data_IF_554087943777
#
_entry.id   IF_554087943777
#
_cell.length_a   1.000
_cell.length_b   1.000
_cell.length_c   1.000
_cell.angle_alpha   90.00
_cell.angle_beta   90.00
_cell.angle_gamma   90.00
#
_symmetry.space_group_name_H-M   'P 1'
#
loop_
_entity.id
_entity.type
_entity.pdbx_description
1 polymer ?
#
# COMPACT_ATOMS: atom_id res chain seq x y z
N UNK A 1 -19.88 4.72 19.79
CA UNK A 1 -20.54 5.28 18.93
C UNK A 1 -22.16 5.72 19.00
N UNK A 2 -22.50 6.67 19.19
CA UNK A 2 -23.77 7.17 18.58
C UNK A 2 -23.99 6.70 17.21
N UNK A 3 -24.85 5.62 16.78
CA UNK A 3 -25.17 4.60 15.73
C UNK A 3 -25.34 5.12 14.44
N UNK A 4 -24.38 4.67 13.83
CA UNK A 4 -24.64 4.70 12.33
C UNK A 4 -25.93 3.97 11.95
N UNK A 5 -26.98 3.98 12.31
CA UNK A 5 -28.52 3.66 12.11
C UNK A 5 -29.14 4.70 11.75
N UNK A 6 -29.28 4.80 9.85
CA UNK A 6 -29.76 5.71 8.75
C UNK A 6 -29.00 6.11 8.31
N UNK A 7 -27.38 5.63 7.81
CA UNK A 7 -27.51 5.90 6.20
C UNK A 7 -28.09 5.61 4.78
N UNK A 8 -27.79 6.83 3.85
CA UNK A 8 -28.61 6.09 2.86
C UNK A 8 -28.07 4.91 1.97
N UNK A 9 -29.51 4.16 1.52
CA UNK A 9 -29.20 2.74 0.81
C UNK A 9 -27.87 3.28 -0.40
N UNK A 10 -27.45 4.18 -0.95
CA UNK A 10 -26.60 4.56 -2.28
C UNK A 10 -25.01 4.25 -1.65
N UNK A 11 -24.56 4.37 -0.75
CA UNK A 11 -23.12 4.57 -0.67
C UNK A 11 -22.59 3.74 -1.02
N UNK A 12 -21.35 3.37 -1.62
CA UNK A 12 -20.51 2.63 -2.24
C UNK A 12 -19.29 2.43 -1.54
N UNK A 13 -18.30 1.14 -0.98
CA UNK A 13 -17.43 1.32 -0.17
C UNK A 13 -16.15 2.30 -1.24
N UNK A 14 -16.21 2.46 -1.97
CA UNK A 14 -15.20 3.34 -3.15
C UNK A 14 -16.13 4.86 -3.13
N UNK A 15 -17.18 4.65 -2.48
CA UNK A 15 -17.82 6.62 -2.35
C UNK A 15 -17.39 6.65 -0.89
N UNK A 16 -17.08 5.63 -0.34
CA UNK A 16 -16.37 6.12 1.25
C UNK A 16 -15.04 6.54 1.60
N UNK A 17 -14.33 5.68 0.55
CA UNK A 17 -12.77 5.67 -0.24
C UNK A 17 -11.93 6.78 -0.60
N UNK A 18 -12.83 7.65 -1.53
CA UNK A 18 -13.11 8.51 -2.46
C UNK A 18 -12.07 9.94 -2.01
N UNK A 19 -12.37 10.59 -1.13
CA UNK A 19 -11.79 11.80 -0.39
C UNK A 19 -10.50 11.33 -0.23
N UNK A 20 -10.08 10.28 0.23
CA UNK A 20 -8.48 9.98 0.36
C UNK A 20 -7.63 9.42 -0.47
N UNK A 21 -8.32 9.04 -1.53
CA UNK A 21 -8.07 8.56 -2.84
C UNK A 21 -7.78 9.43 -3.73
N UNK A 22 -8.60 10.70 -3.67
CA UNK A 22 -8.09 12.02 -4.04
C UNK A 22 -6.97 12.95 -3.39
N UNK A 23 -6.83 12.42 -2.27
CA UNK A 23 -5.67 13.65 -1.50
C UNK A 23 -4.42 12.93 -1.95
N UNK A 24 -4.37 11.57 -2.13
CA UNK A 24 -3.51 10.84 -2.24
C UNK A 24 -2.87 11.06 -4.03
N UNK A 25 -4.15 10.70 -4.86
CA UNK A 25 -3.34 11.45 -6.05
C UNK A 25 -3.30 12.55 -6.65
N UNK A 26 -4.02 13.96 -5.61
CA UNK A 26 -3.62 15.18 -5.55
C UNK A 26 -1.56 15.06 -4.99
N UNK A 27 -1.61 14.48 -4.23
CA UNK A 27 -0.11 14.49 -3.69
C UNK A 27 0.58 13.51 -4.00
N UNK A 28 0.37 12.93 -5.43
CA UNK A 28 1.59 12.09 -6.36
C UNK A 28 1.61 12.73 -7.28
N UNK A 29 1.07 14.05 -7.48
CA UNK A 29 1.24 14.92 -8.97
C UNK A 29 2.77 15.61 -8.44
N UNK A 30 3.49 16.26 -9.10
CA UNK A 30 4.13 17.65 -8.60
C UNK A 30 4.03 18.49 -8.52
N UNK A 31 4.92 18.84 -7.50
CA UNK A 31 4.02 20.10 -6.18
C UNK A 31 3.73 21.63 -6.96
N UNK A 32 4.48 21.75 -8.69
CA UNK A 32 4.36 22.84 -9.32
C UNK A 32 4.36 22.57 -10.69
N UNK A 33 3.26 21.12 -11.18
CA UNK A 33 2.82 20.67 -12.62
C UNK A 33 2.18 19.46 -12.30
N UNK A 34 0.35 19.86 -12.18
CA UNK A 34 -0.56 18.87 -12.08
C UNK A 34 -0.54 18.13 -12.99
N UNK A 35 0.22 18.48 -14.87
CA UNK A 35 -0.07 17.63 -15.56
C UNK A 35 1.44 16.27 -15.54
N UNK A 36 1.97 16.74 -14.28
CA UNK A 36 3.42 15.82 -14.61
C UNK A 36 3.34 14.96 -13.03
N UNK A 37 1.94 13.99 -13.54
CA UNK A 37 2.36 12.98 -12.39
C UNK A 37 3.49 12.09 -11.96
N UNK A 38 4.11 12.08 -10.88
CA UNK A 38 5.28 11.48 -10.83
C UNK A 38 4.65 9.43 -11.48
N UNK A 39 3.59 9.68 -10.60
CA UNK A 39 2.82 7.87 -10.32
C UNK A 39 1.57 8.02 -10.76
N UNK A 40 1.61 8.31 -12.55
CA UNK A 40 0.24 8.20 -12.96
C UNK A 40 -0.66 7.36 -12.88
N UNK A 41 -0.28 6.18 -12.09
CA UNK A 41 -1.01 5.26 -12.03
C UNK A 41 -1.22 4.64 -10.80
N UNK A 42 -2.74 4.39 -10.01
CA UNK A 42 -2.71 4.04 -8.60
C UNK A 42 -3.82 2.75 -8.34
N UNK A 43 -3.22 1.65 -7.93
CA UNK A 43 -3.94 0.67 -7.48
C UNK A 43 -4.32 0.69 -6.51
N UNK A 44 -5.85 0.19 -5.88
CA UNK A 44 -6.16 0.31 -5.11
C UNK A 44 -7.52 -1.04 -4.59
N UNK A 45 -7.29 -1.55 -3.54
CA UNK A 45 -7.79 -2.81 -2.56
C UNK A 45 -9.22 -2.20 -2.99
N UNK A 46 -10.20 -3.13 -3.52
CA UNK A 46 -12.05 -2.99 -3.58
C UNK A 46 -12.71 -2.98 -2.66
N UNK A 47 -12.39 -3.78 -1.62
CA UNK A 47 -12.72 -4.86 -0.30
C UNK A 47 -11.88 -3.69 1.06
N UNK A 48 -11.51 -2.76 0.82
CA UNK A 48 -11.00 -2.03 2.16
C UNK A 48 -11.86 -0.54 2.43
N UNK A 49 -11.78 -0.66 3.67
CA UNK A 49 -12.01 1.49 4.24
C UNK A 49 -10.97 1.45 4.77
N UNK A 50 -10.52 2.78 4.61
CA UNK A 50 -9.31 3.66 5.41
C UNK A 50 -10.24 4.64 5.93
N UNK A 51 -10.69 5.15 7.23
CA UNK A 51 -10.90 6.33 7.65
C UNK A 51 -9.37 6.72 8.44
N UNK A 52 -9.53 7.70 7.96
CA UNK A 52 -8.09 8.63 8.39
C UNK A 52 -9.30 9.52 9.52
N UNK A 53 -8.31 9.37 10.80
CA UNK A 53 -8.68 10.29 11.91
C UNK A 53 -8.63 11.69 11.45
N UNK A 54 -8.93 12.74 11.41
CA UNK A 54 -8.96 14.36 10.73
C UNK A 54 -9.41 15.02 12.27
N UNK A 55 -8.45 15.96 12.72
CA UNK A 55 -7.95 15.90 14.24
C UNK A 55 -8.67 17.35 13.51
N UNK A 56 -9.48 18.21 14.67
CA UNK A 56 -9.97 19.35 13.99
C UNK A 56 -9.45 20.72 13.96
N UNK A 57 -8.11 20.91 14.35
CA UNK A 57 -6.95 21.49 14.37
C UNK A 57 -5.84 21.25 13.72
N UNK A 58 -5.79 20.23 12.58
CA UNK A 58 -4.78 19.73 12.14
C UNK A 58 -5.20 18.77 11.04
N UNK A 59 -5.07 19.80 9.99
CA UNK A 59 -5.30 19.13 8.03
C UNK A 59 -4.57 18.33 7.73
N UNK A 60 -3.55 17.82 8.43
CA UNK A 60 -2.32 17.47 8.09
C UNK A 60 -1.64 16.22 7.09
N UNK A 61 -2.60 15.87 6.91
CA UNK A 61 -3.23 14.47 6.40
C UNK A 61 -1.90 14.52 4.80
N UNK A 62 -2.68 15.87 4.11
CA UNK A 62 -1.74 16.30 2.70
C UNK A 62 -0.63 16.68 2.95
N UNK A 63 -0.21 17.60 4.01
CA UNK A 63 1.06 18.42 4.13
C UNK A 63 2.37 16.82 4.54
N UNK A 64 1.84 16.05 5.85
CA UNK A 64 2.83 14.91 5.76
C UNK A 64 2.84 13.91 4.88
N UNK A 65 1.88 13.55 4.41
CA UNK A 65 1.72 13.26 2.92
C UNK A 65 2.68 13.62 1.47
N UNK A 66 2.75 14.83 1.55
CA UNK A 66 3.35 15.39 0.61
C UNK A 66 4.62 15.56 0.62
N UNK A 67 5.27 15.61 1.85
CA UNK A 67 6.55 15.48 2.43
C UNK A 67 6.61 14.37 2.35
N UNK A 68 6.58 13.24 3.09
CA UNK A 68 6.39 11.47 3.24
C UNK A 68 6.96 11.26 1.77
N UNK A 69 6.00 11.60 0.46
CA UNK A 69 6.27 11.20 -1.17
C UNK A 69 7.12 11.62 -1.35
N UNK A 70 8.08 13.12 -1.26
CA UNK A 70 8.62 13.06 -1.91
C UNK A 70 10.10 13.34 -1.45
N UNK A 71 10.27 13.13 -0.55
CA UNK A 71 11.87 12.91 0.56
C UNK A 71 12.10 11.58 0.27
N UNK A 72 13.53 11.33 0.23
CA UNK A 72 14.55 10.60 0.16
C UNK A 72 15.78 10.63 -0.30
N UNK A 73 16.85 9.62 -0.41
CA UNK A 73 18.00 9.70 -1.08
C UNK A 73 18.36 9.92 -2.28
N UNK A 74 19.72 10.52 -2.87
CA UNK A 74 19.46 10.66 -4.05
C UNK A 74 19.02 11.55 -5.28
N UNK A 75 17.58 12.14 -4.39
CA UNK A 75 17.05 12.86 -5.12
C UNK A 75 16.17 12.51 -6.70
N UNK A 76 16.04 10.93 -6.16
CA UNK A 76 15.32 10.15 -7.55
C UNK A 76 14.24 9.61 -7.16
N UNK A 77 12.73 9.64 -7.60
CA UNK A 77 11.62 9.88 -7.13
C UNK A 77 12.01 7.94 -7.64
N UNK A 78 10.85 7.47 -6.59
CA UNK A 78 10.29 5.87 -6.33
C UNK A 78 9.75 5.51 -7.51
N UNK A 79 9.60 4.35 -8.12
CA UNK A 79 8.95 3.49 -9.04
C UNK A 79 7.62 3.59 -8.03
N UNK A 80 7.83 2.73 -7.03
CA UNK A 80 5.98 2.46 -6.45
C UNK A 80 6.37 2.97 -5.15
N UNK A 81 5.16 3.62 -4.76
CA UNK A 81 4.91 3.77 -3.64
C UNK A 81 3.82 2.65 -2.88
N UNK A 82 3.98 2.35 -1.74
CA UNK A 82 2.90 1.52 -1.14
C UNK A 82 2.47 2.59 0.41
N UNK A 83 1.47 2.32 0.74
CA UNK A 83 0.73 3.15 2.20
C UNK A 83 0.44 1.86 2.80
N UNK A 84 0.93 1.88 4.05
CA UNK A 84 1.35 1.14 5.17
C UNK A 84 0.23 1.59 7.12
N UNK A 85 0.26 0.78 8.00
CA UNK A 85 -0.48 1.05 8.81
C UNK A 85 0.47 -0.01 10.47
N UNK A 86 1.04 0.65 11.31
CA UNK A 86 0.78 -0.05 12.03
C UNK A 86 -0.35 -0.53 12.70
N UNK A 87 -0.53 -2.02 12.89
CA UNK A 87 -1.51 -2.66 13.30
C UNK A 87 -1.00 -3.93 13.85
N UNK A 88 -1.80 -5.14 14.60
CA UNK A 88 -1.51 -5.86 15.44
C UNK A 88 -0.91 -7.28 15.36
N UNK A 89 -0.49 -8.11 15.86
CA UNK A 89 0.22 -9.17 15.12
C UNK A 89 -0.69 -10.13 14.47
N UNK A 90 -2.03 -10.10 14.76
CA UNK A 90 -3.00 -11.34 14.74
C UNK A 90 -3.66 -10.95 13.39
N UNK A 91 -3.64 -9.39 13.14
CA UNK A 91 -4.54 -8.64 11.56
C UNK A 91 -3.33 -9.14 11.08
N UNK A 92 -1.87 -9.06 11.30
CA UNK A 92 -0.72 -8.86 10.13
C UNK A 92 -0.82 -9.99 9.35
N UNK A 93 -1.19 -11.36 10.03
CA UNK A 93 -1.33 -12.67 9.70
C UNK A 93 -2.64 -12.93 8.98
N UNK A 94 -2.96 -12.23 8.01
CA UNK A 94 -4.24 -12.08 7.30
C UNK A 94 -3.80 -10.64 5.97
N UNK A 95 -3.04 -10.25 5.93
CA UNK A 95 -2.56 -9.04 5.26
C UNK A 95 -0.69 -9.17 4.58
N UNK A 96 -0.79 -8.49 3.55
CA UNK A 96 0.87 -8.16 3.04
C UNK A 96 1.26 -7.37 4.45
N UNK A 97 2.50 -8.10 4.63
CA UNK A 97 2.98 -7.12 5.56
C UNK A 97 4.57 -6.71 4.62
N UNK A 98 5.39 -5.50 4.82
CA UNK A 98 6.21 -4.50 4.38
C UNK A 98 7.32 -4.68 5.72
N UNK A 99 8.31 -4.97 5.24
CA UNK A 99 9.24 -4.92 6.35
C UNK A 99 10.44 -4.12 5.68
N UNK A 100 10.58 -2.83 6.80
CA UNK A 100 11.84 -1.97 6.40
C UNK A 100 13.13 -2.41 6.96
N UNK A 101 13.97 -1.63 7.25
CA UNK A 101 15.98 -1.96 7.61
C UNK A 101 15.51 -0.94 8.64
N UNK A 102 15.65 -0.71 10.05
CA UNK A 102 15.55 0.00 10.89
C UNK A 102 16.53 1.24 10.40
N UNK A 103 17.82 0.79 9.33
CA UNK A 103 18.89 1.56 9.03
C UNK A 103 17.96 2.54 7.83
N UNK A 104 16.92 2.41 7.17
CA UNK A 104 16.20 2.96 6.17
C UNK A 104 14.67 2.53 6.23
N UNK A 105 14.05 3.26 7.18
CA UNK A 105 12.80 2.99 7.59
C UNK A 105 11.46 3.28 6.49
N UNK A 106 11.95 3.99 5.42
CA UNK A 106 10.97 4.28 4.33
C UNK A 106 11.39 3.57 3.58
N UNK A 107 12.58 2.66 3.10
CA UNK A 107 12.51 1.88 1.75
C UNK A 107 12.16 0.24 2.20
N UNK A 108 11.12 -0.07 0.85
CA UNK A 108 11.29 -1.14 1.08
C UNK A 108 12.48 -2.52 1.37
N UNK A 109 12.71 -3.04 2.06
CA UNK A 109 13.52 -4.62 2.48
C UNK A 109 13.22 -5.90 1.57
N UNK A 110 11.58 -5.62 2.31
CA UNK A 110 11.10 -7.18 1.11
C UNK A 110 9.81 -6.87 1.91
N UNK A 111 8.74 -7.97 1.31
CA UNK A 111 7.33 -8.01 1.72
C UNK A 111 7.00 -9.38 1.70
N UNK A 112 6.27 -9.55 3.14
CA UNK A 112 5.69 -10.86 3.21
C UNK A 112 4.22 -10.92 3.12
N UNK A 113 3.54 -12.09 1.94
CA UNK A 113 2.01 -11.93 2.02
C UNK A 113 2.06 -12.71 2.80
N UNK A 114 0.77 -12.40 3.99
CA UNK A 114 0.36 -13.35 5.37
C UNK A 114 1.15 -14.15 6.13
N UNK A 115 2.43 -13.60 6.48
CA UNK A 115 3.12 -14.64 7.33
C UNK A 115 2.85 -14.82 8.42
N UNK A 116 3.58 -15.28 9.06
CA UNK A 116 2.97 -16.66 10.40
C UNK A 116 3.77 -15.33 11.40
N UNK A 117 3.40 -15.35 12.44
CA UNK A 117 3.71 -14.53 13.67
C UNK A 117 5.16 -15.04 13.86
N UNK A 118 5.79 -16.12 13.71
CA UNK A 118 6.58 -16.49 14.35
C UNK A 118 7.80 -15.39 13.47
N UNK A 119 7.61 -15.84 12.03
CA UNK A 119 8.13 -15.67 11.07
C UNK A 119 8.33 -13.71 11.19
N UNK A 120 7.42 -13.06 11.67
CA UNK A 120 7.31 -11.81 11.91
C UNK A 120 8.35 -11.16 13.08
N UNK A 121 8.12 -12.05 14.16
CA UNK A 121 8.67 -11.77 15.31
C UNK A 121 10.52 -12.14 15.14
N UNK A 122 10.71 -12.71 14.15
CA UNK A 122 12.28 -13.68 13.51
C UNK A 122 13.02 -12.35 13.30
N UNK A 123 11.86 -11.04 12.27
CA UNK A 123 12.65 -9.92 11.39
C UNK A 123 12.24 -8.88 12.57
N UNK A 124 11.93 -8.85 13.69
CA UNK A 124 11.41 -7.44 14.51
C UNK A 124 13.07 -6.56 15.25
N UNK A 125 13.78 -7.39 15.33
CA UNK A 125 15.01 -6.77 15.96
C UNK A 125 15.96 -6.03 14.86
N UNK A 126 15.41 -6.45 13.40
CA UNK A 126 16.47 -5.95 12.60
C UNK A 126 15.63 -4.27 11.66
N UNK A 127 14.40 -4.92 11.62
CA UNK A 127 12.58 -4.60 10.66
C UNK A 127 12.19 -3.85 11.53
N UNK A 128 11.55 -2.76 11.38
CA UNK A 128 10.50 -2.30 11.37
C UNK A 128 9.25 -2.98 9.76
N UNK A 129 8.20 -3.00 10.75
CA UNK A 129 7.41 -3.49 9.36
C UNK A 129 5.89 -2.29 9.53
N UNK A 130 5.18 -2.62 8.44
CA UNK A 130 3.81 -1.78 8.26
C UNK A 130 2.58 -3.05 7.59
N UNK A 131 1.73 -3.19 8.16
CA UNK A 131 0.66 -3.86 6.62
C UNK A 131 0.22 -3.17 6.06
N UNK A 132 0.15 -3.74 4.86
CA UNK A 132 -0.23 -3.30 3.76
C UNK A 132 -1.93 -2.55 3.62
N UNK A 133 -1.88 -1.53 3.51
CA UNK A 133 -3.37 -0.86 3.46
C UNK A 133 -4.21 -1.52 1.67
N UNK A 134 -3.14 -1.73 0.65
CA UNK A 134 -3.76 -2.20 -0.32
C UNK A 134 -4.09 -0.47 -1.14
N UNK A 135 -2.96 0.00 -0.97
CA UNK A 135 -2.72 1.05 -2.20
C UNK A 135 -1.42 1.28 -2.63
N UNK A 136 -1.25 1.35 -3.79
CA UNK A 136 0.11 1.45 -4.63
C UNK A 136 -0.13 2.42 -5.89
N UNK A 137 0.78 3.34 -5.73
CA UNK A 137 1.15 4.06 -6.72
C UNK A 137 2.26 3.73 -7.37
N UNK A 138 1.76 3.70 -8.94
CA UNK A 138 3.27 3.13 -9.59
C UNK A 138 3.02 4.08 -10.81
N UNK A 139 4.94 4.47 -10.96
CA UNK A 139 5.34 5.17 -12.32
C UNK A 139 5.34 4.02 -13.39
N UNK A 140 5.35 4.73 -14.97
CA UNK A 140 5.10 4.13 -15.97
C UNK A 140 6.50 3.03 -16.10
N UNK A 141 7.18 2.90 -14.97
CA UNK A 141 8.73 2.35 -15.30
C UNK A 141 7.85 0.73 -14.52
N UNK A 142 7.37 1.08 -13.34
CA UNK A 142 6.76 0.18 -12.45
C UNK A 142 5.68 -0.47 -12.87
N UNK A 143 4.52 0.28 -13.81
CA UNK A 143 3.21 -0.52 -14.58
C UNK A 143 4.14 -1.33 -15.73
N UNK A 144 4.82 -0.88 -16.50
CA UNK A 144 5.82 -1.77 -17.69
C UNK A 144 6.29 -3.06 -17.07
N UNK A 145 6.77 -3.17 -15.43
CA UNK A 145 7.14 -4.31 -14.87
C UNK A 145 6.11 -5.19 -14.47
N UNK A 146 5.04 -4.62 -13.58
CA UNK A 146 3.36 -5.41 -13.56
C UNK A 146 2.69 -5.64 -14.89
N UNK A 147 2.99 -5.73 -16.29
CA UNK A 147 2.51 -6.00 -17.26
C UNK A 147 3.27 -6.87 -17.47
N UNK A 148 4.94 -6.76 -17.87
CA UNK A 148 5.62 -7.81 -18.33
C UNK A 148 5.96 -8.84 -17.47
N UNK A 149 5.05 -8.94 -15.95
CA UNK A 149 4.70 -10.02 -15.06
C UNK A 149 3.61 -10.79 -15.41
N UNK A 150 2.80 -9.84 -16.43
CA UNK A 150 1.60 -10.77 -16.58
C UNK A 150 1.63 -11.49 -17.84
N UNK A 151 2.31 -11.55 -18.34
CA UNK A 151 2.54 -12.03 -19.99
C UNK A 151 3.88 -12.98 -20.00
N UNK A 152 3.09 -14.10 -20.54
CA UNK A 152 3.55 -15.06 -20.88
C UNK A 152 4.87 -14.89 -22.36
N UNK A 153 5.59 -14.89 -21.65
CA UNK A 153 7.44 -14.63 -22.60
C UNK A 153 7.62 -15.14 -23.88
N UNK A 154 6.48 -16.56 -23.92
CA UNK A 154 6.74 -17.38 -25.24
C UNK A 154 5.42 -17.34 -26.37
N UNK A 155 4.04 -17.30 -25.49
CA UNK A 155 3.03 -17.24 -26.65
C UNK A 155 2.18 -15.55 -26.53
N UNK A 156 2.91 -14.51 -25.74
CA UNK A 156 2.39 -13.67 -25.38
C UNK A 156 1.18 -13.28 -24.74
N UNK A 157 0.73 -14.66 -24.13
CA UNK A 157 -0.89 -14.42 -23.78
C UNK A 157 -1.06 -13.32 -22.14
N UNK A 158 -1.85 -12.83 -21.71
CA UNK A 158 -2.15 -12.82 -20.71
C UNK A 158 -2.34 -13.53 -19.59
N UNK A 159 -1.74 -13.74 -18.41
CA UNK A 159 -1.25 -14.70 -17.72
C UNK A 159 -1.84 -13.72 -15.94
N UNK A 160 -3.04 -14.24 -15.41
CA UNK A 160 -2.93 -13.39 -14.02
C UNK A 160 -2.14 -14.25 -13.26
N UNK A 161 -1.44 -13.52 -12.16
CA UNK A 161 -0.67 -13.57 -10.89
C UNK A 161 -1.49 -12.54 -9.54
N UNK A 162 -1.18 -13.10 -8.57
CA UNK A 162 -1.41 -12.21 -7.67
C UNK A 162 -0.76 -11.11 -7.59
N UNK A 163 -0.89 -9.93 -6.92
CA UNK A 163 -0.12 -8.50 -6.81
C UNK A 163 0.47 -8.64 -5.43
N UNK A 164 -0.05 -9.02 -4.58
CA UNK A 164 0.39 -9.14 -3.34
C UNK A 164 1.53 -10.21 -2.87
N UNK A 165 1.54 -11.46 -3.10
CA UNK A 165 1.87 -12.56 -3.14
C UNK A 165 2.35 -13.16 -4.18
N UNK A 166 2.76 -12.93 -5.32
CA UNK A 166 3.87 -12.99 -6.04
C UNK A 166 4.28 -11.49 -7.14
N UNK A 167 3.91 -10.19 -6.96
CA UNK A 167 4.90 -9.36 -7.57
C UNK A 167 5.02 -8.53 -6.25
N UNK A 168 4.29 -8.54 -5.25
CA UNK A 168 5.10 -7.60 -3.53
C UNK A 168 6.32 -8.26 -3.49
N UNK A 169 5.98 -9.79 -3.58
CA UNK A 169 7.55 -10.61 -2.94
C UNK A 169 8.14 -10.44 -4.00
N UNK A 170 8.37 -9.87 -4.81
CA UNK A 170 9.32 -9.54 -6.12
C UNK A 170 9.98 -8.40 -5.46
N UNK A 171 9.27 -7.07 -4.87
CA UNK A 171 9.93 -6.01 -4.65
C UNK A 171 10.57 -5.94 -3.11
N UNK A 172 11.58 -4.62 -3.43
CA UNK A 172 12.51 -4.78 -2.05
C UNK A 172 13.59 -5.01 -2.61
N UNK A 173 14.61 -4.45 -1.53
CA UNK A 173 16.51 -4.44 -1.63
C UNK A 173 16.79 -6.20 -1.57
N UNK A 174 15.88 -6.11 -0.73
CA UNK A 174 16.14 -8.31 -0.57
C UNK A 174 15.14 -8.89 -0.51
N UNK A 175 14.14 -9.17 -2.37
CA UNK A 175 13.35 -9.60 -2.04
C UNK A 175 12.99 -11.17 -1.52
N UNK A 176 11.72 -11.42 -1.44
CA UNK A 176 11.53 -12.58 -0.75
C UNK A 176 10.86 -13.49 -1.66
N UNK A 177 10.69 -13.41 -2.44
CA UNK A 177 10.67 -14.29 -3.99
C UNK A 177 12.03 -14.77 -4.68
N UNK A 178 12.75 -15.65 -4.53
CA UNK A 178 13.88 -16.09 -5.74
C UNK A 178 13.75 -16.67 -6.76
N UNK A 179 12.47 -16.37 -7.79
CA UNK A 179 12.69 -17.16 -9.00
C UNK A 179 11.40 -15.46 -9.77
N UNK A 180 11.86 -15.03 -10.90
CA UNK A 180 11.62 -14.01 -11.99
C UNK A 180 11.89 -12.18 -11.23
N UNK A 181 13.23 -12.15 -10.61
CA UNK A 181 13.30 -11.31 -9.86
C UNK A 181 14.04 -9.95 -10.97
N UNK A 182 14.37 -10.56 -12.12
CA UNK A 182 14.65 -9.83 -13.41
C UNK A 182 13.65 -8.52 -13.46
N UNK A 183 12.13 -8.81 -13.33
CA UNK A 183 10.93 -8.11 -13.36
C UNK A 183 11.29 -6.85 -12.19
N UNK A 184 11.17 -6.93 -11.33
CA UNK A 184 11.56 -6.33 -10.09
C UNK A 184 12.41 -5.64 -9.09
N UNK A 185 13.57 -6.49 -9.89
CA UNK A 185 15.34 -6.30 -9.34
C UNK A 185 15.66 -4.98 -9.20
N UNK A 186 15.33 -3.82 -9.58
CA UNK A 186 15.65 -2.23 -9.63
C UNK A 186 14.66 -1.40 -9.01
N UNK A 187 13.14 -1.79 -9.04
CA UNK A 187 11.81 -0.73 -9.10
C UNK A 187 12.39 -0.34 -7.23
N UNK A 188 12.77 1.05 -7.30
CA UNK A 188 12.57 1.31 -5.60
C UNK A 188 11.22 1.38 -5.24
N UNK A 189 11.11 1.17 -4.09
CA UNK A 189 9.70 0.78 -3.50
C UNK A 189 9.80 1.36 -2.17
N UNK A 190 9.08 2.79 -1.98
CA UNK A 190 9.02 3.72 -1.03
C UNK A 190 8.08 2.96 -0.16
N UNK A 191 7.96 2.84 1.08
CA UNK A 191 6.43 2.62 2.30
C UNK A 191 6.58 4.16 2.84
N UNK A 192 4.84 4.01 3.12
CA UNK A 192 4.70 5.62 3.61
C UNK A 192 3.56 5.10 4.40
N UNK A 193 3.95 5.35 5.60
CA UNK A 193 3.22 5.11 7.07
C UNK A 193 1.89 6.58 6.52
N UNK A 194 0.59 5.80 7.20
CA UNK A 194 -0.48 6.28 7.36
C UNK A 194 -0.78 6.18 8.63
N UNK A 195 -0.67 7.34 9.55
CA UNK A 195 -0.76 7.44 10.79
C UNK A 195 -2.23 7.81 10.92
N UNK A 196 -2.64 7.75 12.46
CA UNK A 196 -4.08 8.05 12.46
C UNK A 196 -5.34 7.30 11.90
N UNK A 197 -5.23 6.34 11.45
CA UNK A 197 -5.54 5.65 10.42
C UNK A 197 -6.16 4.50 10.61
N UNK A 198 -7.32 3.97 10.23
CA UNK A 198 -8.49 2.84 11.06
C UNK A 198 -8.65 2.06 9.61
N UNK A 199 -8.45 0.43 9.80
CA UNK A 199 -7.95 -0.04 8.66
C UNK A 199 -9.65 -1.16 9.30
N UNK A 200 -10.99 -1.23 7.86
CA UNK A 200 -11.59 -2.12 7.78
C UNK A 200 -11.90 -3.20 6.55
N UNK A 201 -11.65 -4.12 6.83
CA UNK A 201 -11.71 -5.27 5.56
C UNK A 201 -12.98 -5.29 5.55
N UNK A 202 -13.69 -6.06 4.63
CA UNK A 202 -15.13 -6.54 4.02
C UNK A 202 -14.93 -7.92 3.19
N UNK A 203 -13.63 -8.08 2.70
CA UNK A 203 -13.71 -9.32 2.31
C UNK A 203 -14.93 -10.81 2.62
N UNK A 204 -15.21 -10.47 4.10
CA UNK A 204 -16.04 -12.00 4.50
C UNK A 204 -17.46 -11.47 5.22
N UNK A 205 -18.29 -12.02 5.22
CA UNK A 205 -19.49 -11.93 5.84
C UNK A 205 -18.86 -11.69 7.22
N UNK A 206 -18.12 -12.08 8.00
CA UNK A 206 -17.23 -12.06 9.62
C UNK A 206 -16.88 -10.31 9.75
N UNK A 207 -16.13 -10.08 8.67
CA UNK A 207 -15.43 -9.14 9.06
C UNK A 207 -16.63 -7.74 8.34
N UNK A 208 -17.18 -7.67 7.74
CA UNK A 208 -18.21 -7.07 7.07
C UNK A 208 -18.87 -6.61 8.39
N UNK A 209 -19.55 -7.61 9.45
CA UNK A 209 -19.97 -7.62 11.05
C UNK A 209 -19.36 -6.83 11.65
N UNK A 210 -18.12 -7.36 11.69
CA UNK A 210 -17.16 -6.50 13.13
C UNK A 210 -16.97 -5.29 12.66
N UNK A 211 -16.89 -4.57 11.29
CA UNK A 211 -16.41 -3.69 10.76
C UNK A 211 -17.95 -2.81 10.58
N UNK A 212 -19.13 -2.88 11.18
CA UNK A 212 -20.25 -2.40 10.37
C UNK A 212 -20.52 -2.13 12.66
N UNK A 213 -20.35 -2.79 13.64
CA UNK A 213 -20.69 -2.74 14.79
C UNK A 213 -19.69 -1.96 15.83
N UNK A 214 -18.19 -1.99 15.10
CA UNK A 214 -17.53 -1.56 15.75
C UNK A 214 -17.73 0.75 16.17
#
# INVERSE_FOLDING_TARGET
MPGLRGQRPHHTLLALQLPLLEEISAAACRPRDPTAAVWPTMIVCGDVYLQHQVHPFWTHLRHDLLHSLHEGEEGEAADIVCFGIHSASDVLTHHGVFFMSREAPTQLEFMLQKPLLHTIAAHERAHTYLMDVGIWLLSNRALRALWQRGVDATSGALTSYDLYGEFGCLLGRHPSAAAGAAVGENLRVKVVELTDTDFFHFGTSAELVSSTVS
#
